data_IF_818172657553
#
_entry.id   IF_818172657553
#
_cell.length_a   1.000
_cell.length_b   1.000
_cell.length_c   1.000
_cell.angle_alpha   90.00
_cell.angle_beta   90.00
_cell.angle_gamma   90.00
#
_symmetry.space_group_name_H-M   'P 1'
#
loop_
_entity.id
_entity.type
_entity.pdbx_description
1 polymer ?
#
# COMPACT_ATOMS: atom_id res chain seq x y z
N UNK A 1 23.80 -48.08 43.18
CA UNK A 1 23.99 -46.43 42.79
C UNK A 1 24.27 -46.98 41.40
N UNK A 2 23.30 -47.03 40.40
CA UNK A 2 23.28 -47.09 38.65
C UNK A 2 21.66 -46.28 38.12
N UNK A 3 20.99 -45.99 38.82
CA UNK A 3 19.73 -45.33 38.30
C UNK A 3 19.62 -43.91 38.67
N UNK A 4 20.28 -43.09 39.55
CA UNK A 4 20.76 -42.28 39.52
C UNK A 4 20.79 -41.03 38.26
N UNK A 5 21.69 -41.65 37.70
CA UNK A 5 22.35 -40.80 35.90
C UNK A 5 21.18 -40.73 35.08
N UNK A 6 20.34 -41.93 35.01
CA UNK A 6 19.14 -41.90 33.81
C UNK A 6 18.28 -41.08 34.56
N UNK A 7 17.52 -41.12 36.16
CA UNK A 7 16.48 -39.93 36.26
C UNK A 7 16.98 -38.51 35.93
N UNK A 8 18.55 -38.02 35.82
CA UNK A 8 19.21 -37.03 35.65
C UNK A 8 18.88 -36.58 34.55
N UNK A 9 19.27 -37.51 33.25
CA UNK A 9 19.60 -37.06 32.25
C UNK A 9 17.86 -37.26 31.77
N UNK A 10 16.33 -38.02 31.69
CA UNK A 10 15.25 -37.75 31.64
C UNK A 10 14.78 -36.44 32.05
N UNK A 11 15.32 -36.19 33.26
CA UNK A 11 14.93 -34.54 33.52
C UNK A 11 15.68 -33.54 32.61
N UNK A 12 17.14 -33.73 32.25
CA UNK A 12 17.65 -32.91 30.87
C UNK A 12 16.48 -32.77 29.90
N UNK A 13 16.08 -34.02 29.95
CA UNK A 13 15.87 -34.24 28.18
C UNK A 13 14.61 -33.45 28.34
N UNK A 14 13.45 -33.52 29.25
CA UNK A 14 12.11 -33.09 30.15
C UNK A 14 12.30 -31.25 30.23
N UNK A 15 13.59 -30.97 30.24
CA UNK A 15 13.75 -29.65 31.08
C UNK A 15 13.83 -28.80 29.52
N UNK A 16 15.11 -29.56 28.57
CA UNK A 16 14.59 -29.10 27.41
C UNK A 16 13.32 -29.04 26.47
N UNK A 17 12.54 -29.83 26.57
CA UNK A 17 11.86 -29.81 25.82
C UNK A 17 10.18 -28.77 26.37
N UNK A 18 10.52 -28.35 27.33
CA UNK A 18 9.95 -27.39 27.93
C UNK A 18 10.10 -25.53 27.67
N UNK A 19 11.32 -25.94 26.67
CA UNK A 19 11.84 -24.32 26.46
C UNK A 19 11.37 -24.23 24.64
N UNK A 20 10.82 -25.01 24.34
CA UNK A 20 9.93 -24.27 23.35
C UNK A 20 8.33 -23.66 23.32
N UNK A 21 8.62 -22.42 24.45
CA UNK A 21 7.42 -21.78 23.51
C UNK A 21 7.78 -20.16 24.22
N UNK A 22 8.85 -19.51 23.19
CA UNK A 22 8.27 -18.29 22.53
C UNK A 22 8.63 -18.03 21.43
N UNK A 23 8.57 -18.89 20.17
CA UNK A 23 8.83 -18.62 18.93
C UNK A 23 8.83 -16.93 18.64
N UNK A 24 10.31 -16.39 18.37
CA UNK A 24 9.95 -14.74 18.70
C UNK A 24 8.57 -14.77 17.37
N UNK A 25 8.03 -13.95 17.72
CA UNK A 25 6.87 -13.76 16.62
C UNK A 25 7.72 -12.29 15.92
N UNK A 26 8.34 -12.32 14.85
CA UNK A 26 8.87 -12.06 13.61
C UNK A 26 7.49 -11.39 12.78
N UNK A 27 7.24 -10.50 13.66
CA UNK A 27 5.91 -9.75 12.77
C UNK A 27 6.69 -8.93 12.10
N UNK A 28 5.66 -8.70 10.69
CA UNK A 28 5.90 -8.27 9.85
C UNK A 28 6.19 -6.39 9.93
N UNK A 29 7.29 -6.21 9.42
CA UNK A 29 7.90 -4.89 9.82
C UNK A 29 6.95 -3.95 9.69
N UNK A 30 5.94 -3.73 8.97
CA UNK A 30 4.31 -2.65 8.68
C UNK A 30 3.39 -3.58 8.17
N UNK A 31 2.55 -3.13 9.12
CA UNK A 31 0.80 -3.75 9.30
C UNK A 31 0.10 -3.06 8.18
N UNK A 32 1.15 -2.15 7.02
CA UNK A 32 0.03 -1.83 5.83
C UNK A 32 0.69 -2.76 4.66
N UNK A 33 -0.36 -2.99 3.68
CA UNK A 33 0.28 -3.18 2.25
C UNK A 33 0.48 -2.09 1.25
N UNK A 34 1.26 -2.40 0.49
CA UNK A 34 1.29 -1.90 -0.76
C UNK A 34 0.94 -1.61 -2.12
N UNK A 35 0.50 -0.61 -2.80
CA UNK A 35 0.30 -0.86 -3.72
C UNK A 35 1.41 -1.06 -5.14
N UNK A 36 1.72 -2.29 -5.39
CA UNK A 36 3.10 -2.11 -6.24
C UNK A 36 3.16 -1.81 -8.19
N UNK A 37 3.39 -0.42 -8.24
CA UNK A 37 2.95 -0.35 -9.53
C UNK A 37 4.57 -0.38 -10.69
N UNK A 38 4.40 -1.02 -11.33
CA UNK A 38 5.66 -1.28 -12.76
C UNK A 38 5.36 -0.25 -13.64
N UNK A 39 6.68 0.54 -14.16
CA UNK A 39 6.31 1.70 -14.92
C UNK A 39 6.84 1.03 -16.68
N UNK A 40 6.05 0.57 -17.63
CA UNK A 40 6.46 0.05 -18.92
C UNK A 40 6.31 1.00 -19.98
N UNK A 41 7.60 0.41 -21.33
CA UNK A 41 6.73 1.23 -22.42
C UNK A 41 5.78 -0.05 -23.61
N UNK A 42 4.66 1.01 -23.59
CA UNK A 42 3.37 0.58 -24.18
C UNK A 42 3.71 -0.36 -25.36
N UNK A 43 4.62 -0.18 -26.17
CA UNK A 43 5.42 -0.83 -27.41
C UNK A 43 6.04 -2.21 -26.97
N UNK A 44 6.90 -2.06 -26.53
CA UNK A 44 8.05 -2.92 -25.89
C UNK A 44 8.15 -3.73 -24.97
N UNK A 45 7.15 -3.25 -23.75
CA UNK A 45 6.73 -3.62 -22.86
C UNK A 45 8.14 -3.45 -21.91
N UNK A 46 9.12 -3.14 -21.81
CA UNK A 46 10.34 -2.77 -20.94
C UNK A 46 10.07 -1.91 -20.30
N UNK A 47 10.89 -2.40 -18.69
CA UNK A 47 10.80 -1.06 -18.10
C UNK A 47 11.11 0.10 -18.47
N UNK A 48 10.42 1.38 -17.75
CA UNK A 48 10.60 2.62 -18.06
C UNK A 48 10.83 3.18 -16.86
N UNK A 49 12.35 4.18 -17.03
CA UNK A 49 12.92 4.72 -15.75
C UNK A 49 12.56 6.39 -16.21
N UNK A 50 12.07 6.99 -15.21
CA UNK A 50 12.00 8.51 -15.33
C UNK A 50 13.37 9.25 -14.98
N UNK A 51 14.34 9.94 -15.72
CA UNK A 51 15.01 10.59 -15.25
C UNK A 51 14.72 12.34 -15.73
N UNK A 52 15.37 13.18 -14.95
CA UNK A 52 14.90 13.13 -13.65
C UNK A 52 13.70 12.37 -13.03
N UNK A 53 13.47 12.40 -11.68
CA UNK A 53 12.50 11.81 -11.21
C UNK A 53 11.03 12.75 -11.09
N UNK A 54 9.99 12.22 -11.17
CA UNK A 54 8.61 12.88 -11.08
C UNK A 54 7.75 12.44 -9.21
N UNK A 55 7.44 13.67 -9.05
CA UNK A 55 7.02 13.43 -7.97
C UNK A 55 5.30 13.08 -7.79
N UNK A 56 4.85 11.80 -6.94
CA UNK A 56 3.74 11.52 -6.38
C UNK A 56 3.07 11.75 -5.64
N UNK A 57 1.98 12.43 -5.48
CA UNK A 57 1.06 12.77 -4.32
C UNK A 57 0.28 11.95 -4.22
N UNK A 58 -0.05 11.41 -2.58
CA UNK A 58 -1.39 10.37 -2.36
C UNK A 58 -2.13 11.47 -1.81
N UNK A 59 -3.41 11.10 -1.89
CA UNK A 59 -4.70 11.72 -1.20
C UNK A 59 -5.34 10.63 -0.79
N UNK A 60 -5.58 10.58 0.29
CA UNK A 60 -6.63 10.80 1.92
C UNK A 60 -7.70 11.67 1.96
N UNK A 61 -9.00 11.41 0.97
CA UNK A 61 -10.23 12.10 0.79
C UNK A 61 -10.93 11.15 1.99
N UNK A 62 -10.77 11.94 3.33
CA UNK A 62 -12.38 11.58 3.83
C UNK A 62 -13.02 12.38 3.86
N UNK A 63 -14.21 12.21 3.96
CA UNK A 63 -15.64 12.87 3.73
C UNK A 63 -15.44 13.65 5.28
N UNK A 64 -14.99 14.80 5.38
CA UNK A 64 -15.51 14.97 6.93
C UNK A 64 -16.69 15.67 7.09
N UNK A 65 -17.59 15.40 8.32
CA UNK A 65 -19.25 15.90 8.00
C UNK A 65 -18.68 17.05 9.16
N UNK A 66 -18.83 18.19 8.97
CA UNK A 66 -18.69 19.29 9.09
C UNK A 66 -20.19 20.08 9.39
N UNK A 67 -20.19 20.21 11.16
CA UNK A 67 -21.98 20.27 11.51
C UNK A 67 -21.74 22.07 12.05
N UNK A 68 -22.26 23.01 11.29
CA UNK A 68 -21.87 24.43 11.71
C UNK A 68 -23.18 24.79 12.29
N UNK A 69 -23.60 25.63 13.41
CA UNK A 69 -24.85 26.12 14.08
C UNK A 69 -24.83 27.80 13.44
N UNK A 70 -26.14 27.62 12.62
CA UNK A 70 -26.46 28.97 12.33
C UNK A 70 -27.08 29.72 13.04
N UNK A 71 -26.95 31.01 12.80
CA UNK A 71 -27.47 32.57 14.16
C UNK A 71 -28.99 32.12 14.31
N UNK A 72 -29.98 31.06 13.42
CA UNK A 72 -30.88 31.08 13.67
C UNK A 72 -31.19 30.07 14.73
N UNK A 73 -30.32 29.25 14.98
CA UNK A 73 -30.06 27.86 15.90
C UNK A 73 -30.11 26.73 15.15
N UNK A 74 -30.19 26.60 13.59
CA UNK A 74 -29.98 25.54 13.03
C UNK A 74 -29.14 24.69 12.77
N UNK A 75 -28.41 23.60 12.22
CA UNK A 75 -27.16 22.82 12.32
C UNK A 75 -27.50 22.47 10.78
N UNK A 76 -26.45 23.28 10.23
CA UNK A 76 -25.62 22.76 8.79
C UNK A 76 -25.12 21.77 8.89
N UNK A 77 -25.03 20.91 8.01
CA UNK A 77 -24.39 19.55 7.99
C UNK A 77 -23.59 20.26 6.39
N UNK A 78 -22.30 19.81 6.37
CA UNK A 78 -21.38 20.16 4.51
C UNK A 78 -20.63 18.76 5.07
N UNK A 79 -20.74 18.67 3.76
CA UNK A 79 -19.95 17.39 3.49
C UNK A 79 -18.38 18.69 3.12
N UNK A 80 -17.28 18.04 3.52
CA UNK A 80 -16.32 19.12 3.55
C UNK A 80 -15.19 18.06 2.95
N UNK A 81 -14.47 17.97 1.79
CA UNK A 81 -13.51 17.11 1.22
C UNK A 81 -11.90 17.40 1.95
N UNK A 82 -11.88 16.77 2.91
CA UNK A 82 -10.33 17.53 3.12
C UNK A 82 -9.73 16.58 2.95
N UNK A 83 -8.32 17.14 2.34
CA UNK A 83 -7.36 16.31 1.72
C UNK A 83 -6.41 16.10 2.68
N UNK A 84 -6.70 14.90 3.86
CA UNK A 84 -5.93 14.96 5.27
C UNK A 84 -4.29 14.58 4.99
N UNK A 85 -4.07 14.10 3.48
CA UNK A 85 -2.42 14.12 2.93
C UNK A 85 -2.49 14.60 1.56
N UNK A 86 -1.40 15.70 1.24
CA UNK A 86 -1.17 16.39 0.47
C UNK A 86 0.38 16.34 -0.18
N UNK A 87 0.89 15.92 0.43
CA UNK A 87 2.82 15.44 0.96
C UNK A 87 3.38 14.28 -0.42
N UNK A 88 4.89 14.70 -0.96
CA UNK A 88 4.81 13.62 -2.26
C UNK A 88 5.40 12.28 -1.31
N UNK A 89 4.64 11.35 -1.48
CA UNK A 89 4.80 10.09 -1.27
C UNK A 89 5.94 9.25 -2.36
N UNK A 90 6.42 9.94 -3.07
CA UNK A 90 7.26 9.01 -3.92
C UNK A 90 8.25 9.82 -5.15
N UNK A 91 9.25 9.97 -4.69
CA UNK A 91 10.30 10.88 -5.48
C UNK A 91 11.66 10.08 -6.32
N UNK A 92 11.70 9.21 -6.67
CA UNK A 92 12.45 8.45 -7.18
C UNK A 92 12.80 8.11 -8.40
N UNK A 93 13.81 7.92 -9.07
CA UNK A 93 14.22 7.89 -10.44
C UNK A 93 14.00 6.26 -10.47
N UNK A 94 13.28 5.34 -10.50
CA UNK A 94 13.19 4.19 -10.58
C UNK A 94 11.94 3.74 -11.60
N UNK A 95 11.92 2.27 -12.16
CA UNK A 95 11.15 2.15 -12.82
C UNK A 95 9.73 0.64 -12.41
N UNK A 96 9.93 1.68 -10.82
CA UNK A 96 8.52 1.23 -9.98
C UNK A 96 8.03 1.95 -9.52
N UNK A 97 7.16 1.74 -8.47
CA UNK A 97 6.61 2.62 -7.27
C UNK A 97 5.64 1.83 -6.50
N UNK A 98 6.04 1.84 -5.27
CA UNK A 98 5.43 1.42 -3.95
C UNK A 98 4.58 2.08 -3.08
N UNK A 99 2.86 2.21 -3.53
CA UNK A 99 2.34 3.29 -2.31
C UNK A 99 1.41 2.62 -1.72
N UNK A 100 1.05 3.68 -0.22
CA UNK A 100 -0.34 2.99 0.08
C UNK A 100 -1.49 3.37 -0.08
N UNK A 101 -2.31 2.41 0.73
CA UNK A 101 -3.74 2.61 0.52
C UNK A 101 -4.34 3.69 1.10
N UNK A 102 -5.63 4.15 0.83
CA UNK A 102 -6.15 4.91 2.25
C UNK A 102 -7.10 3.36 2.74
N UNK A 103 -7.08 4.18 3.98
CA UNK A 103 -8.19 3.42 5.24
C UNK A 103 -10.25 3.47 4.26
N UNK A 104 -9.85 4.55 3.22
CA UNK A 104 -11.64 4.40 2.58
C UNK A 104 -11.18 3.84 1.43
N UNK A 105 -12.84 3.44 0.76
CA UNK A 105 -12.35 2.25 -0.23
C UNK A 105 -11.65 3.05 -1.49
N UNK A 106 -11.39 4.11 -1.24
CA UNK A 106 -10.90 4.91 -2.74
C UNK A 106 -9.62 5.63 -2.51
N UNK A 107 -8.60 5.31 -3.46
CA UNK A 107 -7.35 6.45 -2.56
C UNK A 107 -6.86 6.44 -4.26
N UNK A 108 -6.15 7.78 -4.49
CA UNK A 108 -6.12 8.93 -5.48
C UNK A 108 -4.33 9.09 -5.16
N UNK A 109 -3.78 9.29 -6.72
CA UNK A 109 -2.91 9.21 -6.59
C UNK A 109 -2.50 10.24 -7.64
N UNK A 110 -1.67 10.81 -7.40
CA UNK A 110 -1.44 12.49 -8.75
C UNK A 110 0.12 12.20 -8.98
N UNK A 111 0.26 12.01 -10.14
CA UNK A 111 1.86 11.33 -10.68
C UNK A 111 2.18 13.32 -11.56
N UNK A 112 3.43 13.57 -11.01
CA UNK A 112 3.59 14.94 -11.47
C UNK A 112 5.13 15.27 -12.50
N UNK A 113 4.36 15.21 -13.91
CA UNK A 113 5.79 14.58 -14.24
C UNK A 113 6.77 16.37 -14.98
N UNK A 114 5.50 17.49 -14.50
CA UNK A 114 6.23 18.94 -14.50
C UNK A 114 5.22 19.35 -14.10
N UNK A 115 5.47 20.83 -13.79
CA UNK A 115 4.43 22.15 -13.59
C UNK A 115 3.06 21.96 -14.28
N UNK A 116 2.70 21.45 -15.50
CA UNK A 116 1.72 21.75 -15.98
C UNK A 116 0.90 20.51 -16.37
N UNK A 117 2.22 18.84 -16.29
CA UNK A 117 1.58 17.44 -16.64
C UNK A 117 1.27 16.90 -15.27
N UNK A 118 0.16 16.76 -15.21
CA UNK A 118 -0.06 15.41 -14.21
C UNK A 118 -1.12 14.59 -14.97
N UNK A 119 -1.35 13.08 -14.05
CA UNK A 119 -1.93 12.57 -14.12
C UNK A 119 -2.20 12.19 -12.92
N UNK A 120 -3.22 11.48 -12.80
CA UNK A 120 -4.32 10.99 -11.94
C UNK A 120 -4.79 9.93 -11.88
N UNK A 121 -4.51 8.81 -10.89
CA UNK A 121 -4.82 7.52 -10.88
C UNK A 121 -5.73 7.37 -9.48
N UNK A 122 -6.76 6.62 -9.70
CA UNK A 122 -7.76 6.42 -8.78
C UNK A 122 -7.77 4.79 -8.63
N UNK A 123 -7.98 4.35 -7.51
CA UNK A 123 -7.84 2.91 -7.05
C UNK A 123 -9.11 2.28 -6.18
N UNK A 124 -10.04 2.28 -6.74
CA UNK A 124 -11.08 1.87 -5.93
C UNK A 124 -10.92 -0.33 -5.18
N UNK A 125 -11.19 -0.11 -3.90
CA UNK A 125 -11.03 -0.97 -3.22
C UNK A 125 -11.50 -1.08 -2.53
N UNK A 126 -11.50 -2.77 -1.84
CA UNK A 126 -12.16 -3.26 -0.39
C UNK A 126 -11.07 -3.56 0.50
N UNK A 127 -11.37 -3.26 1.22
CA UNK A 127 -10.50 -3.29 2.95
C UNK A 127 -10.96 -4.69 3.62
N UNK A 128 -9.95 -5.15 3.59
CA UNK A 128 -9.78 -6.63 4.28
C UNK A 128 -8.98 -6.69 5.67
N UNK A 129 -9.25 -6.14 6.55
CA UNK A 129 -8.81 -6.14 7.75
C UNK A 129 -8.08 -7.89 8.20
N UNK A 130 -6.70 -8.23 8.43
CA UNK A 130 -6.02 -9.71 8.38
C UNK A 130 -5.66 -9.45 9.82
N UNK A 131 -6.33 -10.88 10.86
CA UNK A 131 -5.43 -10.53 11.85
C UNK A 131 -3.96 -11.71 11.67
N UNK A 132 -2.97 -11.30 12.18
CA UNK A 132 -1.84 -11.94 11.71
C UNK A 132 -1.68 -12.92 12.47
N UNK A 133 -1.31 -12.67 14.05
CA UNK A 133 -1.54 -13.36 15.36
C UNK A 133 -2.16 -12.27 16.14
N UNK A 134 -2.28 -12.89 17.38
CA UNK A 134 -2.22 -11.71 18.89
C UNK A 134 -1.35 -10.95 19.10
N UNK A 135 0.12 -11.32 19.42
CA UNK A 135 1.26 -10.66 19.40
C UNK A 135 1.60 -9.52 18.77
N UNK A 136 1.34 -9.79 16.70
CA UNK A 136 1.73 -8.91 15.66
C UNK A 136 0.38 -8.07 15.16
N UNK A 137 -0.97 -8.18 15.90
CA UNK A 137 -2.23 -7.44 15.86
C UNK A 137 -2.58 -7.31 14.59
N UNK A 138 -3.41 -6.61 14.37
CA UNK A 138 -4.12 -6.54 12.45
C UNK A 138 -3.39 -6.03 11.31
N UNK A 139 -3.11 -6.39 10.02
CA UNK A 139 -2.76 -5.31 9.50
C UNK A 139 -4.13 -5.19 7.87
N UNK A 140 -3.47 -4.37 7.26
CA UNK A 140 -5.05 -3.88 6.15
C UNK A 140 -3.94 -5.06 4.87
N UNK A 141 -5.19 -5.95 4.41
CA UNK A 141 -5.09 -5.98 2.85
C UNK A 141 -5.93 -5.29 2.32
N UNK A 142 -5.60 -5.02 0.71
CA UNK A 142 -6.73 -4.76 -0.06
C UNK A 142 -7.21 -5.85 -1.31
N UNK A 143 -8.44 -5.85 -2.10
CA UNK A 143 -8.76 -6.23 -3.06
C UNK A 143 -9.12 -5.00 -4.12
N UNK A 144 -8.46 -4.83 -4.84
CA UNK A 144 -8.72 -3.87 -5.97
C UNK A 144 -9.86 -4.41 -7.06
N UNK A 145 -10.91 -3.19 -6.76
CA UNK A 145 -12.28 -3.76 -7.60
C UNK A 145 -12.70 -2.91 -9.25
N UNK A 146 -11.71 -1.78 -8.85
CA UNK A 146 -11.82 -0.62 -10.27
C UNK A 146 -10.45 0.39 -10.26
N UNK A 147 -9.91 0.83 -11.19
CA UNK A 147 -9.01 1.43 -11.59
C UNK A 147 -9.74 2.71 -12.73
N UNK A 148 -9.41 3.92 -12.11
CA UNK A 148 -9.63 4.93 -13.21
C UNK A 148 -8.00 6.09 -13.05
N UNK A 149 -7.98 6.66 -14.56
CA UNK A 149 -6.88 7.70 -14.55
C UNK A 149 -6.96 8.51 -15.66
N UNK A 150 -6.45 9.41 -15.78
CA UNK A 150 -6.19 10.62 -16.84
C UNK A 150 -4.83 10.09 -17.41
N UNK A 151 -4.91 10.49 -19.23
CA UNK A 151 -3.94 9.81 -19.72
C UNK A 151 -3.35 10.86 -21.18
N UNK A 152 -2.39 12.17 -19.78
CA UNK A 152 -2.07 12.94 -20.45
C UNK A 152 -0.54 12.69 -21.01
N UNK A 153 -0.07 11.89 -20.01
CA UNK A 153 1.53 11.19 -19.94
C UNK A 153 1.29 9.90 -20.02
N UNK A 154 0.99 9.34 -18.87
CA UNK A 154 0.31 7.93 -18.88
C UNK A 154 -0.42 7.79 -20.26
N UNK A 155 -0.47 6.12 -20.07
CA UNK A 155 -1.37 5.52 -21.98
C UNK A 155 -2.20 4.65 -21.25
N UNK A 156 -2.13 3.92 -20.20
CA UNK A 156 -2.92 3.03 -19.82
C UNK A 156 -2.38 2.04 -18.49
N UNK A 157 -3.43 1.44 -17.61
CA UNK A 157 -2.72 1.03 -16.36
C UNK A 157 -3.94 -0.69 -17.01
N UNK A 158 -2.84 -1.15 -16.82
CA UNK A 158 -3.61 -2.83 -16.60
C UNK A 158 -3.53 -3.23 -14.99
N UNK A 159 -4.60 -4.15 -14.44
CA UNK A 159 -4.61 -4.86 -13.34
C UNK A 159 -3.80 -6.11 -13.07
N UNK A 160 -2.57 -6.22 -13.14
CA UNK A 160 -2.27 -7.50 -12.69
C UNK A 160 -2.84 -8.76 -11.91
N UNK A 161 -2.34 -7.84 -10.62
CA UNK A 161 -2.51 -9.04 -9.51
C UNK A 161 -3.96 -7.66 -8.85
N UNK A 162 -4.95 -7.85 -8.21
CA UNK A 162 -6.09 -7.14 -7.71
C UNK A 162 -5.80 -7.60 -6.03
N UNK A 163 -5.12 -8.09 -5.70
CA UNK A 163 -5.23 -9.14 -4.04
C UNK A 163 -3.51 -8.16 -3.98
N UNK A 164 -3.98 -6.95 -3.11
CA UNK A 164 -2.89 -6.15 -2.34
C UNK A 164 -2.71 -6.88 -1.09
N UNK A 165 -1.61 -7.18 -0.83
CA UNK A 165 -0.76 -7.76 0.36
C UNK A 165 0.35 -7.65 0.76
N UNK A 166 1.21 -8.28 1.69
CA UNK A 166 2.36 -8.07 2.71
C UNK A 166 3.25 -8.89 1.61
N UNK A 167 2.70 -9.45 0.51
CA UNK A 167 4.00 -10.89 -0.08
C UNK A 167 4.75 -10.04 -1.51
N UNK A 168 4.52 -8.46 -1.26
CA UNK A 168 5.39 -8.02 -2.36
C UNK A 168 5.05 -8.09 -3.83
N UNK A 169 3.93 -8.46 -4.61
CA UNK A 169 3.76 -8.98 -5.90
C UNK A 169 3.05 -8.09 -6.27
N UNK A 170 3.60 -7.91 -7.64
CA UNK A 170 3.71 -6.78 -8.34
C UNK A 170 1.83 -6.92 -8.77
N UNK A 171 1.10 -5.60 -8.63
CA UNK A 171 -0.24 -5.09 -8.56
C UNK A 171 -0.48 -4.49 -9.83
N UNK A 172 -0.11 -3.73 -10.81
CA UNK A 172 -0.44 -2.87 -11.94
C UNK A 172 0.45 -2.81 -12.90
N UNK A 173 0.65 -2.73 -13.94
CA UNK A 173 1.64 -2.21 -15.13
C UNK A 173 0.71 -0.75 -15.89
N UNK A 174 1.87 -0.02 -15.58
CA UNK A 174 1.61 1.65 -15.98
C UNK A 174 2.41 1.80 -17.52
N UNK A 175 1.56 1.77 -18.34
CA UNK A 175 1.87 1.63 -19.93
C UNK A 175 2.06 3.13 -20.43
N UNK A 176 3.41 3.79 -20.76
CA UNK A 176 3.80 4.50 -21.52
C UNK A 176 3.95 4.43 -22.86
N UNK A 177 3.70 6.10 -23.08
CA UNK A 177 4.70 6.03 -24.82
C UNK A 177 5.59 6.94 -24.51
N UNK A 178 7.31 5.69 -24.96
CA UNK A 178 8.44 6.34 -24.66
C UNK A 178 8.73 6.40 -26.16
N UNK A 179 8.73 7.61 -26.52
CA UNK A 179 9.43 7.74 -27.94
C UNK A 179 10.82 7.60 -28.01
N UNK A 180 11.15 6.46 -28.66
CA UNK A 180 12.50 6.34 -28.64
C UNK A 180 13.71 7.16 -29.65
N UNK A 181 13.51 8.38 -28.74
CA UNK A 181 14.60 9.57 -29.39
C UNK A 181 15.79 8.89 -29.30
N UNK A 182 16.25 8.36 -30.63
CA UNK A 182 17.20 8.04 -30.70
C UNK A 182 17.59 9.61 -30.94
#
# INVERSE_FOLDING_TARGET
MKKLPVIILLFLIAVSALTQSCGESDCPLTTNSFAHFDFLDEETHQAVKFTPAFDVTGFITTDVIVRDTLEDGTIKETIVKDSLMNDTIFNKAESSMSLPLSYTSKTTYVLHYTEKMRDTIIVTHQNIPYLQNIECGTMMFYKVEDIQYTTYNLKSIEIVNPDINNEEKKNFNIYYVVNATE
#
